data_IF_192857001315
#
_entry.id   IF_192857001315
#
_cell.length_a   1.000
_cell.length_b   1.000
_cell.length_c   1.000
_cell.angle_alpha   90.00
_cell.angle_beta   90.00
_cell.angle_gamma   90.00
#
_symmetry.space_group_name_H-M   'P 1'
#
loop_
_entity.id
_entity.type
_entity.pdbx_description
1 polymer ?
#
# COMPACT_ATOMS: atom_id res chain seq x y z
N UNK A 1 27.40 -10.00 -4.92
CA UNK A 1 26.21 -9.64 -4.15
C UNK A 1 24.93 -9.35 -4.93
N UNK A 2 23.35 -9.98 -4.95
CA UNK A 2 22.40 -9.34 -5.02
C UNK A 2 21.18 -8.84 -4.48
N UNK A 3 21.20 -7.34 -4.83
CA UNK A 3 20.42 -6.32 -4.29
C UNK A 3 19.19 -6.82 -4.44
N UNK A 4 18.08 -6.78 -3.44
CA UNK A 4 17.07 -6.51 -3.53
C UNK A 4 16.26 -5.46 -3.65
N UNK A 5 15.94 -5.12 -4.37
CA UNK A 5 14.72 -3.52 -4.23
C UNK A 5 13.20 -3.73 -4.21
N UNK A 6 12.51 -3.52 -3.52
CA UNK A 6 11.45 -3.41 -3.06
C UNK A 6 10.40 -1.88 -3.42
N UNK A 7 9.46 -2.26 -4.08
CA UNK A 7 8.48 -0.87 -4.50
C UNK A 7 7.56 -0.97 -3.95
N UNK A 8 6.88 0.11 -2.84
CA UNK A 8 5.54 0.08 -2.66
C UNK A 8 4.55 0.83 -3.18
N UNK A 9 3.57 1.25 -3.59
CA UNK A 9 2.54 2.14 -4.35
C UNK A 9 1.05 1.53 -4.01
N UNK A 10 0.59 3.08 -3.77
CA UNK A 10 -0.83 3.37 -3.94
C UNK A 10 -1.42 4.02 -5.05
N UNK A 11 -2.69 3.34 -5.06
CA UNK A 11 -3.34 3.98 -6.45
C UNK A 11 -4.98 4.36 -5.45
N UNK A 12 -5.39 5.07 -6.36
CA UNK A 12 -6.60 5.70 -6.45
C UNK A 12 -7.64 5.21 -6.95
N UNK A 13 -8.56 4.18 -6.30
CA UNK A 13 -9.02 3.03 -7.60
C UNK A 13 -10.46 3.92 -7.97
N UNK A 14 -10.30 5.41 -7.89
CA UNK A 14 -11.44 6.01 -8.85
C UNK A 14 -11.05 6.85 -9.65
N UNK A 15 -10.09 7.28 -10.02
CA UNK A 15 -9.19 7.81 -11.18
C UNK A 15 -7.96 6.93 -12.22
N UNK A 16 -7.60 5.76 -11.14
CA UNK A 16 -6.28 4.94 -11.33
C UNK A 16 -5.06 5.66 -11.30
N UNK A 17 -5.19 6.49 -10.32
CA UNK A 17 -3.98 7.26 -10.89
C UNK A 17 -3.17 7.00 -9.05
N UNK A 18 -1.72 7.02 -9.22
CA UNK A 18 -0.94 6.81 -8.32
C UNK A 18 -1.04 7.71 -7.47
N UNK A 19 -1.12 7.76 -6.15
CA UNK A 19 -0.88 9.21 -5.37
C UNK A 19 0.12 8.88 -4.76
N UNK A 20 0.35 7.66 -4.20
CA UNK A 20 2.20 7.65 -3.17
C UNK A 20 2.94 6.25 -3.78
N UNK A 21 3.86 6.22 -4.13
CA UNK A 21 4.98 5.65 -4.00
C UNK A 21 6.23 5.62 -3.29
N UNK A 22 6.89 4.46 -2.82
CA UNK A 22 8.09 4.47 -2.04
C UNK A 22 9.05 3.46 -2.79
N UNK A 23 10.43 3.49 -2.69
CA UNK A 23 11.08 2.82 -3.18
C UNK A 23 12.20 1.91 -1.86
N UNK A 24 12.72 0.40 -1.35
CA UNK A 24 13.58 0.27 -0.08
C UNK A 24 14.26 -0.81 -0.71
N UNK A 25 15.32 -0.92 -0.03
CA UNK A 25 15.88 -2.35 -0.06
C UNK A 25 15.59 -3.53 0.82
N UNK A 26 14.97 -2.87 1.86
CA UNK A 26 14.11 -3.51 2.87
C UNK A 26 13.19 -3.59 2.95
N UNK A 27 11.80 -4.29 2.69
CA UNK A 27 10.01 -4.10 3.04
C UNK A 27 10.00 -4.36 4.65
N UNK A 28 10.50 -2.84 5.22
CA UNK A 28 9.93 -2.76 6.39
C UNK A 28 8.50 -1.67 6.75
N UNK A 29 8.37 -1.20 8.20
CA UNK A 29 7.31 -0.86 8.41
C UNK A 29 7.22 1.01 7.80
N UNK A 30 8.50 1.30 8.17
CA UNK A 30 9.00 2.80 7.72
C UNK A 30 8.45 2.84 6.48
N UNK A 31 8.84 2.14 5.42
CA UNK A 31 9.13 2.02 3.86
C UNK A 31 7.02 1.98 3.49
N UNK A 32 6.04 1.19 4.36
CA UNK A 32 4.99 1.12 3.75
C UNK A 32 4.36 2.75 4.33
N UNK A 33 4.85 3.48 5.63
CA UNK A 33 4.22 4.62 6.32
C UNK A 33 4.70 5.45 5.61
N UNK A 34 5.71 5.60 4.35
CA UNK A 34 6.47 6.53 3.91
C UNK A 34 5.08 6.56 2.25
N UNK A 35 5.08 5.12 2.15
CA UNK A 35 3.90 5.36 0.58
C UNK A 35 2.80 5.80 1.32
N UNK A 36 2.33 5.33 2.26
CA UNK A 36 0.62 5.83 3.08
C UNK A 36 0.99 7.56 3.37
N UNK A 37 1.96 7.91 3.59
CA UNK A 37 1.83 9.58 3.82
C UNK A 37 2.28 10.14 2.45
N UNK A 38 3.26 9.56 1.54
CA UNK A 38 3.21 10.41 0.47
C UNK A 38 1.69 10.68 -0.57
N UNK A 39 0.47 9.32 0.15
CA UNK A 39 -0.60 9.45 -0.36
C UNK A 39 -1.57 10.36 -0.28
N UNK A 40 -1.49 10.81 1.42
CA UNK A 40 -2.07 11.10 2.17
C UNK A 40 -1.73 12.68 1.63
N UNK A 41 -0.23 13.01 1.62
CA UNK A 41 0.29 14.72 1.26
C UNK A 41 -0.39 14.92 -0.39
N UNK A 42 -0.43 13.96 -1.22
CA UNK A 42 -0.69 14.04 -2.48
C UNK A 42 -2.25 14.34 -2.51
N UNK A 43 -2.83 13.53 -1.75
CA UNK A 43 -4.51 13.79 -1.57
C UNK A 43 -5.08 15.18 -0.33
N UNK A 44 -3.92 15.56 -0.15
CA UNK A 44 -4.25 16.96 0.57
C UNK A 44 -4.97 16.63 2.00
N UNK A 45 -4.84 15.24 2.39
CA UNK A 45 -6.04 14.93 3.80
C UNK A 45 -5.18 15.16 4.87
N UNK A 46 -6.19 16.06 5.68
CA UNK A 46 -5.52 15.79 7.26
C UNK A 46 -4.95 14.73 7.94
N UNK A 47 -5.89 13.55 7.73
CA UNK A 47 -6.11 12.82 8.42
C UNK A 47 -5.86 11.36 7.62
N UNK A 48 -5.84 9.99 7.73
CA UNK A 48 -6.29 9.03 7.32
C UNK A 48 -6.80 8.68 8.06
N UNK A 49 -7.87 9.20 8.61
CA UNK A 49 -9.15 8.59 9.81
C UNK A 49 -10.31 8.00 8.83
N UNK A 50 -10.75 7.08 8.62
CA UNK A 50 -11.81 6.52 7.57
C UNK A 50 -11.25 6.09 6.61
N UNK A 51 -10.16 6.30 5.92
CA UNK A 51 -10.30 6.33 4.25
C UNK A 51 -9.59 4.57 4.50
N UNK A 52 -10.26 3.99 3.98
CA UNK A 52 -10.10 2.29 3.29
C UNK A 52 -8.78 2.36 2.61
N UNK A 53 -8.00 1.69 3.29
CA UNK A 53 -6.56 1.22 2.21
C UNK A 53 -6.77 -0.49 1.82
N UNK A 54 -6.74 -0.66 0.69
CA UNK A 54 -6.98 -1.95 0.67
C UNK A 54 -5.94 -2.82 0.09
N UNK A 55 -5.10 -3.77 0.31
CA UNK A 55 -4.13 -4.65 0.21
C UNK A 55 -4.25 -6.20 0.03
N UNK A 56 -3.39 -6.53 -0.66
CA UNK A 56 -3.64 -8.31 -1.12
C UNK A 56 -3.28 -8.74 0.44
N UNK A 57 -3.52 -10.59 0.70
CA UNK A 57 -2.53 -10.67 1.94
C UNK A 57 -1.62 -11.26 1.81
N UNK A 58 -0.15 -10.19 1.16
CA UNK A 58 0.97 -10.77 1.22
C UNK A 58 0.99 -10.95 3.06
N UNK A 59 2.33 -11.40 3.01
CA UNK A 59 2.95 -11.55 4.39
C UNK A 59 3.61 -9.95 4.79
N UNK A 60 3.89 -9.31 4.48
CA UNK A 60 3.89 -8.19 4.68
C UNK A 60 2.72 -7.31 5.31
N UNK A 61 1.75 -7.63 4.56
CA UNK A 61 0.22 -6.91 5.15
C UNK A 61 -0.78 -7.85 5.75
N UNK A 62 -0.51 -8.68 5.80
CA UNK A 62 -1.49 -9.74 7.27
C UNK A 62 -0.03 -10.02 8.56
N UNK A 63 1.07 -9.17 8.77
CA UNK A 63 1.57 -9.18 9.57
C UNK A 63 1.39 -8.06 11.00
N UNK A 64 1.59 -8.27 11.74
CA UNK A 64 1.17 -7.58 12.65
C UNK A 64 1.76 -5.83 12.53
N UNK A 65 3.20 -5.88 11.94
CA UNK A 65 3.22 -4.29 11.59
C UNK A 65 2.50 -3.79 11.08
N UNK A 66 1.23 -4.51 9.76
CA UNK A 66 0.30 -3.37 9.63
C UNK A 66 -0.66 -3.11 10.13
N UNK A 67 -0.89 -4.15 11.09
CA UNK A 67 -1.96 -3.90 11.88
C UNK A 67 -1.85 -2.50 12.98
N UNK A 68 -0.62 -2.45 13.60
CA UNK A 68 -0.06 -1.85 14.28
C UNK A 68 0.15 0.00 13.61
N UNK A 69 0.20 -0.54 12.08
CA UNK A 69 0.54 0.41 11.28
C UNK A 69 -1.19 1.46 10.58
N UNK A 70 -2.27 0.64 11.12
CA UNK A 70 -3.26 1.01 11.08
C UNK A 70 -3.91 1.49 12.17
N UNK A 71 -3.56 1.42 13.21
CA UNK A 71 -3.98 2.01 14.26
C UNK A 71 -3.23 3.19 14.61
N UNK A 72 -1.97 3.50 13.92
CA UNK A 72 -1.26 4.30 14.24
C UNK A 72 -1.34 5.60 13.27
N UNK A 73 -2.00 5.04 12.30
CA UNK A 73 -2.07 6.23 11.16
C UNK A 73 -3.81 6.36 10.91
N UNK A 74 -4.34 5.45 11.83
CA UNK A 74 -6.36 5.85 12.24
C UNK A 74 -6.82 5.05 10.59
N UNK A 75 -6.27 4.49 9.74
CA UNK A 75 -6.86 3.80 9.00
C UNK A 75 -7.53 3.03 8.75
N UNK A 76 -8.58 2.51 7.97
CA UNK A 76 -9.71 1.39 7.56
C UNK A 76 -8.66 0.24 6.84
N UNK A 77 -7.63 -1.09 7.44
CA UNK A 77 -7.41 -2.19 6.66
C UNK A 77 -8.48 -2.45 6.00
N UNK A 78 -8.44 -2.66 4.66
CA UNK A 78 -9.44 -3.84 3.90
C UNK A 78 -8.05 -4.78 3.01
N UNK A 79 -8.37 -5.89 3.15
CA UNK A 79 -7.66 -7.22 2.75
C UNK A 79 -8.14 -7.75 1.51
N UNK A 80 -8.26 -8.34 0.25
CA UNK A 80 -8.91 -9.10 -0.61
C UNK A 80 -8.88 -10.58 -0.08
N UNK A 81 -9.89 -11.15 -0.28
CA UNK A 81 -10.47 -12.34 -0.04
C UNK A 81 -9.52 -13.48 -0.59
N UNK A 82 -9.54 -14.50 0.13
CA UNK A 82 -8.35 -15.78 -0.56
C UNK A 82 -9.18 -16.21 -2.01
N UNK A 83 -8.82 -16.14 -3.12
CA UNK A 83 -8.88 -16.71 -4.53
C UNK A 83 -9.94 -15.38 -5.34
N UNK A 84 -9.89 -14.48 -4.81
CA UNK A 84 -10.64 -12.86 -5.36
C UNK A 84 -9.18 -12.13 -6.13
N UNK A 85 -9.01 -12.46 -7.32
CA UNK A 85 -7.99 -11.54 -7.92
C UNK A 85 -8.58 -9.84 -8.72
N UNK A 86 -9.87 -10.27 -8.33
CA UNK A 86 -10.63 -8.81 -9.39
C UNK A 86 -9.85 -8.00 -8.28
N UNK A 87 -10.16 -7.54 -6.74
CA UNK A 87 -9.83 -6.34 -6.12
C UNK A 87 -8.17 -6.22 -5.97
N UNK A 88 -7.28 -6.92 -6.44
CA UNK A 88 -6.20 -6.80 -6.57
C UNK A 88 -5.46 -6.31 -7.74
N UNK A 89 -6.15 -6.46 -9.45
CA UNK A 89 -5.74 -6.84 -10.47
C UNK A 89 -5.54 -5.36 -11.01
N UNK A 90 -5.84 -4.07 -10.53
CA UNK A 90 -5.16 -2.77 -10.59
C UNK A 90 -4.16 -2.77 -10.33
N UNK A 91 -3.38 -3.06 -8.77
CA UNK A 91 -2.27 -2.77 -8.79
C UNK A 91 -1.06 -3.48 -9.17
N UNK A 92 -1.72 -5.09 -9.19
CA UNK A 92 -1.08 -5.94 -10.07
C UNK A 92 -0.81 -5.48 -11.68
N UNK A 93 -1.88 -4.89 -12.35
CA UNK A 93 -1.90 -4.70 -13.78
C UNK A 93 -1.12 -3.40 -13.86
N UNK A 94 -0.70 -2.29 -12.46
CA UNK A 94 0.26 -1.25 -12.42
C UNK A 94 1.41 -2.09 -12.60
N UNK A 95 2.32 -2.91 -11.61
CA UNK A 95 3.08 -3.42 -11.42
C UNK A 95 3.93 -4.19 -12.57
N UNK A 96 2.77 -4.75 -13.18
CA UNK A 96 2.78 -5.49 -14.40
C UNK A 96 3.33 -5.10 -15.48
N UNK A 97 3.40 -3.41 -15.69
CA UNK A 97 3.86 -2.43 -16.71
C UNK A 97 5.27 -1.96 -16.10
N UNK A 98 5.80 -2.12 -15.19
CA UNK A 98 6.75 -1.31 -14.38
C UNK A 98 7.92 -2.42 -14.64
N UNK A 99 7.76 -3.85 -14.47
CA UNK A 99 8.57 -5.30 -15.10
C UNK A 99 8.67 -4.89 -16.14
#
# INVERSE_FOLDING_TARGET
MRFSLYISAVIDLFNREVIGFEISSSPNKEWIKATFKAAQKKRKLDTLEGVLIHSDQGSVYRSHMYRNLSKELHFIPSMSQKANCWDNAVIESFFSQLL
#
